data_IF_666493918553
#
_entry.id   IF_666493918553
#
_cell.length_a   1.000
_cell.length_b   1.000
_cell.length_c   1.000
_cell.angle_alpha   90.00
_cell.angle_beta   90.00
_cell.angle_gamma   90.00
#
_symmetry.space_group_name_H-M   'P 1'
#
loop_
_entity.id
_entity.type
_entity.pdbx_description
1 polymer ?
#
# COMPACT_ATOMS: atom_id res chain seq x y z
N UNK A 1 22.90 11.25 45.99
CA UNK A 1 23.54 9.76 45.23
C UNK A 1 24.38 10.60 43.99
N UNK A 2 26.04 10.71 44.15
CA UNK A 2 27.01 11.23 42.70
C UNK A 2 26.46 10.92 42.05
N UNK A 3 26.07 11.70 41.00
CA UNK A 3 26.16 11.79 39.20
C UNK A 3 27.90 11.65 38.83
N UNK A 4 28.40 10.62 38.75
CA UNK A 4 29.65 10.35 38.05
C UNK A 4 29.51 11.39 36.69
N UNK A 5 30.08 11.98 36.33
CA UNK A 5 29.88 12.48 35.08
C UNK A 5 30.92 11.65 34.24
N UNK A 6 30.11 10.83 33.40
CA UNK A 6 31.49 9.99 32.60
C UNK A 6 31.34 10.98 31.27
N UNK A 7 32.53 11.08 31.29
CA UNK A 7 33.07 11.96 30.44
C UNK A 7 33.04 11.03 29.29
N UNK A 8 32.43 12.23 28.28
CA UNK A 8 31.89 11.37 26.76
C UNK A 8 33.92 10.72 26.27
N UNK A 9 33.88 9.63 25.43
CA UNK A 9 34.70 9.18 25.06
C UNK A 9 35.43 9.84 23.84
N UNK A 10 36.73 10.26 23.49
CA UNK A 10 37.41 10.61 22.81
C UNK A 10 36.63 10.31 21.14
N UNK A 11 37.05 10.71 20.13
CA UNK A 11 36.10 10.68 18.97
C UNK A 11 37.20 10.66 17.90
N UNK A 12 38.41 9.57 17.55
CA UNK A 12 39.54 9.40 17.04
C UNK A 12 39.43 9.48 15.55
N UNK A 13 38.48 9.15 15.20
CA UNK A 13 37.44 9.71 13.46
C UNK A 13 37.71 11.28 13.32
N UNK A 14 36.44 11.66 13.85
CA UNK A 14 36.72 13.10 14.30
C UNK A 14 38.21 13.95 14.31
N UNK A 15 38.71 13.80 15.26
CA UNK A 15 40.13 13.74 15.11
C UNK A 15 41.17 13.87 13.91
N UNK A 16 41.14 12.59 13.48
CA UNK A 16 41.94 12.49 12.28
C UNK A 16 41.42 13.16 11.52
N UNK A 17 40.31 13.21 11.05
CA UNK A 17 39.45 14.16 10.07
C UNK A 17 40.11 15.08 9.89
N UNK A 18 39.57 16.32 11.18
CA UNK A 18 40.49 17.43 11.21
C UNK A 18 42.00 17.72 11.39
N UNK A 19 42.86 16.40 11.85
CA UNK A 19 44.07 16.76 11.55
C UNK A 19 44.16 16.87 9.92
N UNK A 20 43.85 15.93 9.39
CA UNK A 20 43.52 15.75 8.08
C UNK A 20 43.27 17.16 7.19
N UNK A 21 42.34 17.53 7.59
CA UNK A 21 41.97 19.08 6.63
C UNK A 21 43.11 20.34 7.23
N UNK A 22 43.37 20.01 8.77
CA UNK A 22 44.89 20.72 8.92
C UNK A 22 46.02 20.73 8.20
N UNK A 23 46.21 19.58 7.41
CA UNK A 23 47.63 19.81 6.54
C UNK A 23 48.30 18.73 6.69
N UNK A 24 47.96 17.87 8.08
CA UNK A 24 48.88 16.78 8.70
C UNK A 24 48.75 15.70 7.87
N UNK A 25 49.61 15.08 7.04
CA UNK A 25 50.02 14.05 6.20
C UNK A 25 50.77 12.82 7.08
N UNK A 26 51.75 13.17 7.94
CA UNK A 26 52.43 12.19 8.63
C UNK A 26 52.07 11.90 10.04
N UNK A 27 52.08 10.17 10.66
CA UNK A 27 51.53 9.35 11.72
C UNK A 27 52.07 10.25 12.59
N UNK A 28 53.47 11.14 12.72
CA UNK A 28 53.52 11.65 13.90
C UNK A 28 53.29 13.14 14.41
N UNK A 29 52.82 13.69 13.56
CA UNK A 29 51.86 15.20 13.17
C UNK A 29 50.55 14.72 13.59
N UNK A 30 49.81 13.61 13.33
CA UNK A 30 48.81 13.09 13.89
C UNK A 30 48.49 12.84 15.06
N UNK A 31 49.88 12.06 15.64
CA UNK A 31 50.06 12.00 17.15
C UNK A 31 50.01 13.28 18.18
N UNK A 32 50.94 14.57 17.46
CA UNK A 32 51.08 15.71 17.95
C UNK A 32 49.52 16.09 18.26
N UNK A 33 48.74 16.12 17.25
CA UNK A 33 48.08 16.69 16.91
C UNK A 33 46.55 16.25 17.78
N UNK A 34 46.50 15.22 18.28
CA UNK A 34 45.78 14.01 18.99
C UNK A 34 46.17 14.19 20.59
N UNK A 35 47.35 14.89 20.73
CA UNK A 35 47.77 15.18 21.97
C UNK A 35 47.08 16.46 22.60
N UNK A 36 47.09 17.75 21.51
CA UNK A 36 46.48 19.02 21.47
C UNK A 36 45.15 19.16 21.67
N UNK A 37 44.85 18.46 20.24
CA UNK A 37 43.13 18.20 20.45
C UNK A 37 42.11 17.56 20.77
N UNK A 38 41.19 17.84 22.03
CA UNK A 38 40.11 17.25 22.59
C UNK A 38 38.49 17.08 22.01
N UNK A 39 38.57 16.10 21.13
CA UNK A 39 37.33 16.12 20.46
C UNK A 39 36.79 14.80 20.74
N UNK A 40 35.31 14.97 21.25
CA UNK A 40 34.80 14.64 22.19
C UNK A 40 33.38 13.78 21.44
N UNK A 41 33.20 12.29 21.79
CA UNK A 41 32.05 12.05 20.31
C UNK A 41 30.58 12.68 21.21
N UNK A 42 29.94 13.32 20.36
CA UNK A 42 28.44 13.33 20.88
C UNK A 42 27.81 12.34 21.26
N UNK A 43 26.85 12.41 22.36
CA UNK A 43 25.64 11.41 22.18
C UNK A 43 25.27 11.45 21.04
N UNK A 44 24.67 10.38 20.44
CA UNK A 44 23.81 9.87 19.36
C UNK A 44 22.66 10.63 19.23
N UNK A 45 22.41 12.19 19.41
CA UNK A 45 20.93 12.55 19.82
C UNK A 45 20.53 12.32 18.34
N UNK A 46 19.51 11.11 18.45
CA UNK A 46 19.00 10.72 16.72
C UNK A 46 18.80 11.93 15.65
N UNK A 47 20.05 12.82 15.11
CA UNK A 47 19.25 13.47 14.12
C UNK A 47 19.28 12.77 12.67
N UNK A 48 17.92 11.61 13.16
CA UNK A 48 17.33 11.45 11.72
C UNK A 48 16.52 12.34 11.12
N UNK A 49 16.64 13.49 10.49
CA UNK A 49 15.92 14.12 9.97
C UNK A 49 14.76 13.70 8.88
N UNK A 50 13.74 12.80 8.83
CA UNK A 50 13.26 11.84 8.12
C UNK A 50 12.65 12.49 6.77
N UNK A 51 12.86 12.13 5.88
CA UNK A 51 12.41 12.87 4.27
C UNK A 51 11.18 13.18 4.92
N UNK A 52 10.22 12.53 4.96
CA UNK A 52 8.85 13.15 5.40
C UNK A 52 8.71 13.47 6.82
N UNK A 53 8.74 14.77 7.58
CA UNK A 53 8.46 15.17 8.72
C UNK A 53 7.24 14.74 9.19
N UNK A 54 7.45 14.56 10.87
CA UNK A 54 5.80 13.76 11.66
C UNK A 54 4.98 14.22 10.77
N UNK A 55 4.90 15.47 11.42
CA UNK A 55 3.75 16.16 11.15
C UNK A 55 2.93 16.08 9.93
N UNK A 56 3.49 15.67 8.87
CA UNK A 56 3.01 15.56 7.40
C UNK A 56 2.37 13.69 7.27
N UNK A 57 2.75 12.97 8.11
CA UNK A 57 2.36 11.87 8.55
C UNK A 57 1.19 11.41 9.52
N UNK A 58 1.22 12.65 10.37
CA UNK A 58 -0.32 12.69 11.29
C UNK A 58 -1.31 13.57 10.72
N UNK A 59 -0.51 14.37 9.91
CA UNK A 59 -1.49 14.97 8.84
C UNK A 59 -2.26 14.54 7.77
N UNK A 60 -3.26 14.08 7.26
CA UNK A 60 -3.86 13.12 6.12
C UNK A 60 -3.76 13.36 4.79
N UNK A 61 -2.46 13.92 4.67
CA UNK A 61 -1.93 14.66 3.32
C UNK A 61 -1.75 13.53 2.33
N UNK A 62 -1.26 12.54 2.85
CA UNK A 62 -1.38 11.47 1.86
C UNK A 62 -2.62 10.34 1.13
N UNK A 63 -3.41 10.36 2.23
CA UNK A 63 -5.06 10.07 1.96
C UNK A 63 -5.68 10.40 0.62
N UNK A 64 -5.75 11.85 1.08
CA UNK A 64 -5.92 13.06 0.42
C UNK A 64 -5.37 12.93 -0.86
N UNK A 65 -4.08 13.47 -1.04
CA UNK A 65 -3.60 12.91 -2.72
C UNK A 65 -3.99 12.07 -3.34
N UNK A 66 -4.00 10.61 -2.52
CA UNK A 66 -4.36 9.58 -2.59
C UNK A 66 -5.49 9.54 -3.69
N UNK A 67 -6.70 9.79 -2.96
CA UNK A 67 -8.23 10.11 -3.25
C UNK A 67 -7.77 11.46 -4.76
N UNK A 68 -7.00 12.19 -4.65
CA UNK A 68 -6.82 13.10 -5.73
C UNK A 68 -7.06 12.49 -7.03
N UNK A 69 -5.68 11.74 -6.64
CA UNK A 69 -5.30 10.87 -8.18
C UNK A 69 -5.87 9.63 -8.65
N UNK A 70 -6.94 9.14 -7.36
CA UNK A 70 -8.07 8.02 -8.17
C UNK A 70 -8.89 8.91 -9.36
N UNK A 71 -9.62 10.03 -8.21
CA UNK A 71 -10.64 10.86 -9.11
C UNK A 71 -10.12 11.35 -10.27
N UNK A 72 -8.59 11.96 -10.44
CA UNK A 72 -7.91 12.13 -11.63
C UNK A 72 -8.02 11.12 -12.48
N UNK A 73 -7.62 9.75 -12.61
CA UNK A 73 -7.27 8.39 -12.72
C UNK A 73 -9.02 8.44 -13.42
N UNK A 74 -10.15 8.48 -12.87
CA UNK A 74 -11.29 8.03 -13.22
C UNK A 74 -11.92 9.46 -14.21
N UNK A 75 -11.67 10.05 -13.96
CA UNK A 75 -12.09 11.26 -14.88
C UNK A 75 -11.46 11.12 -16.55
N UNK A 76 -9.89 10.97 -16.30
CA UNK A 76 -9.29 10.59 -17.46
C UNK A 76 -9.97 9.49 -18.07
N UNK A 77 -10.15 8.40 -17.77
CA UNK A 77 -11.22 6.99 -17.72
C UNK A 77 -12.25 7.42 -18.93
N UNK A 78 -13.53 8.04 -17.93
CA UNK A 78 -14.77 9.00 -18.32
C UNK A 78 -14.38 9.52 -19.68
N UNK A 79 -13.37 10.71 -19.78
CA UNK A 79 -13.21 11.62 -21.05
C UNK A 79 -12.72 10.85 -22.40
N UNK A 80 -12.27 9.24 -21.88
CA UNK A 80 -12.58 8.64 -23.13
C UNK A 80 -13.00 7.47 -23.62
N UNK A 81 -13.90 6.92 -22.79
CA UNK A 81 -15.57 6.56 -22.77
C UNK A 81 -16.29 7.27 -23.54
N UNK A 82 -16.62 8.31 -24.24
CA UNK A 82 -17.21 9.55 -24.60
C UNK A 82 -17.18 9.39 -25.87
N UNK A 83 -16.22 8.47 -25.94
CA UNK A 83 -15.97 8.83 -27.76
C UNK A 83 -17.07 7.33 -28.32
N UNK A 84 -18.41 7.72 -28.21
CA UNK A 84 -19.48 7.18 -29.28
C UNK A 84 -18.79 7.02 -30.29
N UNK A 85 -17.99 5.71 -30.49
CA UNK A 85 -18.05 5.65 -31.87
C UNK A 85 -19.22 4.38 -32.05
N UNK A 86 -20.29 5.47 -33.35
CA UNK A 86 -21.70 5.13 -33.79
C UNK A 86 -21.61 3.65 -34.36
N UNK A 87 -23.06 3.22 -33.71
CA UNK A 87 -23.61 1.90 -33.91
C UNK A 87 -22.80 1.05 -34.83
N UNK A 88 -21.81 0.49 -34.23
CA UNK A 88 -20.79 -0.79 -35.11
C UNK A 88 -22.01 -1.58 -35.40
N UNK A 89 -22.42 -1.69 -36.90
CA UNK A 89 -22.83 -2.75 -37.22
C UNK A 89 -22.20 -4.55 -36.57
N UNK A 90 -23.39 -5.05 -36.13
CA UNK A 90 -22.76 -6.56 -35.78
C UNK A 90 -22.58 -7.48 -37.37
N UNK A 91 -21.02 -7.42 -37.40
CA UNK A 91 -20.52 -8.47 -38.06
C UNK A 91 -21.10 -10.01 -37.69
N UNK A 92 -21.21 -11.52 -39.09
CA UNK A 92 -21.46 -12.30 -39.04
C UNK A 92 -20.13 -12.93 -37.62
N UNK A 93 -19.37 -12.63 -37.38
CA UNK A 93 -18.40 -12.87 -36.66
C UNK A 93 -18.55 -12.28 -34.95
N UNK A 94 -18.90 -10.96 -35.04
CA UNK A 94 -19.66 -10.66 -33.73
C UNK A 94 -20.91 -11.22 -32.95
N UNK A 95 -21.84 -11.44 -33.74
CA UNK A 95 -22.99 -12.45 -33.53
C UNK A 95 -22.25 -13.81 -33.66
N UNK A 96 -21.21 -14.62 -33.78
CA UNK A 96 -21.03 -16.35 -33.49
C UNK A 96 -20.12 -15.29 -32.33
N UNK A 97 -19.47 -14.44 -31.57
CA UNK A 97 -18.93 -14.49 -30.35
C UNK A 97 -19.67 -14.29 -29.47
N UNK A 98 -20.64 -13.58 -29.94
CA UNK A 98 -22.14 -13.44 -28.59
C UNK A 98 -22.74 -14.29 -28.28
N UNK A 99 -23.41 -15.26 -29.41
CA UNK A 99 -23.66 -16.74 -29.62
C UNK A 99 -23.32 -17.98 -29.02
N UNK A 100 -21.99 -17.82 -28.82
CA UNK A 100 -21.23 -18.90 -28.01
C UNK A 100 -21.86 -18.67 -26.51
N UNK A 101 -21.71 -19.75 -25.82
CA UNK A 101 -22.37 -19.79 -24.34
C UNK A 101 -20.34 -19.47 -23.71
N UNK A 102 -20.52 -18.42 -22.71
CA UNK A 102 -19.88 -18.47 -22.04
C UNK A 102 -19.51 -19.62 -21.75
N UNK A 103 -17.98 -19.70 -21.06
CA UNK A 103 -17.82 -21.01 -20.83
C UNK A 103 -18.22 -21.10 -19.03
N UNK A 104 -18.73 -21.95 -18.77
CA UNK A 104 -19.12 -22.24 -17.26
C UNK A 104 -17.92 -21.72 -16.42
N UNK A 105 -18.80 -20.73 -15.36
CA UNK A 105 -17.43 -19.84 -14.47
C UNK A 105 -16.43 -21.28 -13.82
N UNK A 106 -15.36 -21.02 -13.97
CA UNK A 106 -14.41 -22.51 -13.67
C UNK A 106 -14.79 -22.80 -11.77
N UNK A 107 -15.68 -23.93 -11.57
CA UNK A 107 -16.62 -24.44 -10.22
C UNK A 107 -14.94 -24.29 -9.22
N UNK A 108 -15.21 -23.28 -8.81
CA UNK A 108 -14.14 -23.22 -7.15
C UNK A 108 -13.27 -24.54 -6.95
N UNK A 109 -12.36 -24.78 -7.06
CA UNK A 109 -12.07 -25.83 -7.05
C UNK A 109 -12.09 -26.31 -5.34
N UNK A 110 -12.78 -27.53 -4.88
CA UNK A 110 -12.87 -27.84 -3.62
C UNK A 110 -12.37 -29.49 -3.39
N UNK A 111 -11.77 -29.81 -2.38
CA UNK A 111 -11.30 -30.91 -1.91
C UNK A 111 -12.72 -32.03 -1.82
N UNK A 112 -12.42 -33.43 -2.48
CA UNK A 112 -13.64 -34.02 -2.46
C UNK A 112 -14.40 -34.63 -1.00
N UNK A 113 -13.22 -34.71 0.22
CA UNK A 113 -13.69 -34.81 1.39
C UNK A 113 -14.80 -33.69 1.81
N UNK A 114 -14.52 -32.69 1.01
CA UNK A 114 -15.39 -31.38 1.60
C UNK A 114 -16.20 -31.03 0.25
N UNK A 115 -16.85 -31.76 -0.12
CA UNK A 115 -18.16 -31.59 -1.35
C UNK A 115 -19.51 -32.51 -0.17
N UNK A 116 -18.82 -33.58 0.74
CA UNK A 116 -19.73 -33.89 1.07
C UNK A 116 -20.44 -33.52 2.50
N UNK A 117 -19.27 -32.48 3.62
CA UNK A 117 -19.19 -32.11 4.73
C UNK A 117 -20.06 -30.47 4.61
N UNK A 118 -21.63 -30.22 5.29
CA UNK A 118 -21.93 -29.31 4.68
C UNK A 118 -21.70 -28.41 6.17
N UNK A 119 -21.80 -26.82 5.59
CA UNK A 119 -21.41 -26.36 6.90
C UNK A 119 -21.57 -26.20 8.36
N UNK A 120 -19.91 -26.34 9.07
CA UNK A 120 -20.07 -26.80 10.23
C UNK A 120 -20.83 -25.60 11.29
N UNK A 121 -20.77 -24.68 10.79
CA UNK A 121 -21.34 -23.17 11.24
C UNK A 121 -22.65 -22.74 10.65
N UNK A 122 -23.77 -22.84 11.45
CA UNK A 122 -24.83 -21.94 11.17
C UNK A 122 -24.37 -20.33 11.78
N UNK A 123 -24.11 -19.19 11.09
CA UNK A 123 -24.07 -18.05 11.65
C UNK A 123 -25.33 -17.00 11.70
N UNK A 124 -26.26 -17.81 11.20
CA UNK A 124 -27.79 -16.90 11.08
C UNK A 124 -28.62 -17.76 12.46
N UNK A 125 -29.13 -16.59 13.33
CA UNK A 125 -30.13 -16.74 14.42
C UNK A 125 -31.19 -17.52 14.28
N UNK A 126 -31.61 -17.62 12.91
CA UNK A 126 -33.14 -18.13 12.90
C UNK A 126 -33.03 -18.31 11.07
N UNK A 127 -33.78 -19.83 10.48
CA UNK A 127 -33.29 -20.13 9.32
C UNK A 127 -34.15 -18.95 7.92
N UNK A 128 -35.06 -18.20 8.81
CA UNK A 128 -35.75 -17.29 7.49
C UNK A 128 -35.22 -15.95 7.91
N UNK A 129 -34.07 -15.32 8.55
CA UNK A 129 -33.27 -14.86 8.48
C UNK A 129 -32.04 -14.99 7.54
N UNK A 130 -31.33 -16.36 7.21
CA UNK A 130 -30.90 -16.92 6.47
C UNK A 130 -31.61 -16.93 4.96
N UNK A 131 -32.24 -17.34 4.89
CA UNK A 131 -33.16 -16.94 3.56
C UNK A 131 -32.89 -15.40 2.89
N UNK A 132 -33.50 -14.89 3.75
CA UNK A 132 -33.66 -13.03 3.57
C UNK A 132 -32.38 -12.44 3.04
N UNK A 133 -31.08 -12.98 3.93
CA UNK A 133 -29.76 -12.78 3.09
C UNK A 133 -29.32 -12.95 2.48
N UNK A 134 -29.74 -14.37 2.26
CA UNK A 134 -28.74 -14.73 1.15
C UNK A 134 -29.85 -14.62 -0.35
N UNK A 135 -30.92 -13.93 -0.21
CA UNK A 135 -32.27 -13.04 -1.18
C UNK A 135 -31.66 -11.97 -1.55
N UNK A 136 -31.20 -11.18 -0.73
CA UNK A 136 -31.02 -10.29 -0.83
C UNK A 136 -29.35 -10.12 -0.91
N UNK A 137 -28.42 -10.88 -0.68
CA UNK A 137 -27.33 -11.03 -1.82
C UNK A 137 -27.46 -11.02 -2.86
N UNK A 138 -28.23 -12.17 -3.44
CA UNK A 138 -28.54 -12.60 -4.71
C UNK A 138 -28.67 -11.68 -5.34
N UNK A 139 -29.91 -10.59 -4.98
CA UNK A 139 -30.27 -9.08 -6.08
C UNK A 139 -28.89 -8.23 -6.22
N UNK A 140 -28.46 -7.84 -4.85
CA UNK A 140 -27.00 -7.27 -4.85
C UNK A 140 -26.18 -7.65 -5.37
N UNK A 141 -25.82 -8.57 -5.37
CA UNK A 141 -24.55 -9.32 -6.61
C UNK A 141 -24.12 -8.96 -7.86
N UNK A 142 -24.91 -8.62 -8.29
CA UNK A 142 -25.42 -8.39 -10.32
C UNK A 142 -25.05 -7.44 -10.15
N UNK A 143 -25.06 -6.47 -9.21
CA UNK A 143 -24.21 -4.60 -9.00
C UNK A 143 -22.74 -4.86 -8.54
N UNK A 144 -22.04 -5.64 -7.93
CA UNK A 144 -21.06 -5.90 -7.05
C UNK A 144 -19.91 -6.28 -8.72
N UNK A 145 -18.72 -6.10 -8.12
CA UNK A 145 -17.79 -6.40 -9.18
C UNK A 145 -17.30 -7.34 -8.64
N UNK A 146 -16.75 -8.76 -9.32
CA UNK A 146 -15.99 -10.46 -9.01
C UNK A 146 -16.99 -10.97 -9.40
N UNK A 147 -16.45 -12.59 -9.83
CA UNK A 147 -17.32 -13.55 -9.74
C UNK A 147 -18.44 -14.03 -9.51
N UNK A 148 -17.97 -13.95 -7.72
CA UNK A 148 -19.08 -13.99 -6.66
C UNK A 148 -19.42 -13.25 -6.35
N UNK A 149 -20.09 -11.25 -6.78
CA UNK A 149 -20.03 -10.38 -6.38
C UNK A 149 -19.97 -10.20 -4.95
N UNK A 150 -19.27 -10.45 -4.82
CA UNK A 150 -18.78 -10.05 -3.39
C UNK A 150 -18.29 -8.81 -3.28
N UNK A 151 -17.20 -8.06 -4.36
CA UNK A 151 -16.59 -6.95 -4.78
C UNK A 151 -17.29 -5.93 -4.41
N UNK A 152 -16.53 -4.73 -4.54
CA UNK A 152 -17.04 -3.27 -4.52
C UNK A 152 -17.94 -2.89 -5.57
N UNK A 153 -19.20 -2.20 -4.96
CA UNK A 153 -20.31 -1.71 -6.01
C UNK A 153 -19.55 -1.43 -7.75
N UNK A 154 -20.17 -1.80 -8.58
CA UNK A 154 -19.58 -1.27 -10.00
C UNK A 154 -20.56 0.59 -10.04
N UNK A 155 -19.90 1.32 -9.57
CA UNK A 155 -20.31 2.51 -9.71
C UNK A 155 -20.29 2.81 -11.43
N UNK A 156 -21.49 1.80 -11.89
CA UNK A 156 -21.86 2.52 -12.84
C UNK A 156 -22.39 4.18 -13.10
N UNK A 157 -21.79 4.84 -13.00
CA UNK A 157 -22.38 6.30 -13.44
C UNK A 157 -23.36 6.36 -14.47
N UNK A 158 -24.66 6.51 -14.19
CA UNK A 158 -25.39 6.40 -15.12
C UNK A 158 -25.75 7.98 -16.07
N UNK A 159 -24.73 7.81 -17.46
CA UNK A 159 -24.31 8.42 -18.18
C UNK A 159 -25.84 9.38 -18.54
#
# INVERSE_FOLDING_TARGET
MSTRNREAERDFIALNREGVKSGLVTAKELQQYRATHDIRRQPVLFHFRPSTPISELIEYKYAQRWLEEQQAKDKILQAHQHKKLGRIQDTRTTLLRKSRPLPEAPSMWKMPRFQQVGPALDTFRDPEARKKAMSTHHSESASRRGILGQGTYTVDYQS
#
